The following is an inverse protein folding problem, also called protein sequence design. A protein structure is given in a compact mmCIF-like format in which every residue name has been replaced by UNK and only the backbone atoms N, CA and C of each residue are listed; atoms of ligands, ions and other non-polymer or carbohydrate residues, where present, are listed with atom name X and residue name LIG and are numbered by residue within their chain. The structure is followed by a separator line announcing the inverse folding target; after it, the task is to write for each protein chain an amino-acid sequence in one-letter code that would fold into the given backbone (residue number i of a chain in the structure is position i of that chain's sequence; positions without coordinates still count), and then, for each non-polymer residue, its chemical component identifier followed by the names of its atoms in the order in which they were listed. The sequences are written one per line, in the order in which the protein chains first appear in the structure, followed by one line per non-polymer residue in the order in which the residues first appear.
data_IF_403259476814
#
_entry.id   IF_403259476814
#
_cell.length_a   1.000
_cell.length_b   1.000
_cell.length_c   1.000
_cell.angle_alpha   90.00
_cell.angle_beta   90.00
_cell.angle_gamma   90.00
#
_symmetry.space_group_name_H-M   'P 1'
#
loop_
_entity.id
_entity.type
_entity.pdbx_description
1 polymer ?
#
# COMPACT_ATOMS: atom_id res chain seq x y z
N UNK A 1 1.93 -16.52 -13.66
CA UNK A 1 2.03 -15.41 -12.46
C UNK A 1 1.56 -14.15 -13.06
N UNK A 2 0.56 -13.60 -12.55
CA UNK A 2 0.22 -12.23 -12.52
C UNK A 2 0.98 -11.07 -12.38
N UNK A 3 1.86 -10.91 -13.24
CA UNK A 3 1.85 -9.41 -13.03
C UNK A 3 1.15 -8.36 -12.43
N UNK A 4 0.98 -8.16 -11.51
CA UNK A 4 -0.10 -7.14 -11.28
C UNK A 4 1.51 -5.53 -11.68
N UNK A 5 0.65 -5.03 -12.96
CA UNK A 5 1.15 -4.06 -12.96
C UNK A 5 0.77 -2.32 -12.66
N UNK A 6 1.30 -1.69 -11.89
CA UNK A 6 1.16 -0.72 -11.06
C UNK A 6 1.25 0.54 -12.88
N UNK A 7 0.24 1.90 -12.40
CA UNK A 7 0.54 2.51 -13.61
C UNK A 7 2.00 3.52 -12.63
N UNK A 8 3.05 3.89 -13.47
CA UNK A 8 3.74 4.71 -12.96
C UNK A 8 3.68 6.21 -12.17
N UNK A 9 3.93 6.83 -11.42
CA UNK A 9 3.64 7.60 -10.87
C UNK A 9 5.03 8.75 -11.44
N UNK A 10 4.60 9.99 -11.90
CA UNK A 10 5.13 10.70 -12.59
C UNK A 10 5.03 11.70 -11.96
N UNK A 11 4.24 12.14 -10.91
CA UNK A 11 4.80 12.82 -9.40
C UNK A 11 4.62 12.32 -8.22
N UNK A 12 5.26 12.60 -7.56
CA UNK A 12 5.09 12.50 -5.78
C UNK A 12 3.83 13.43 -5.37
N UNK A 13 2.49 13.03 -4.62
CA UNK A 13 1.71 13.80 -4.70
C UNK A 13 2.33 14.53 -3.24
N UNK A 14 1.51 15.93 -3.87
CA UNK A 14 2.39 17.28 -3.35
C UNK A 14 1.13 17.72 -1.64
N UNK A 15 0.52 17.06 -2.06
CA UNK A 15 -0.34 17.59 -0.83
C UNK A 15 -0.62 16.50 0.45
N UNK A 16 0.34 15.41 -0.03
CA UNK A 16 0.77 13.96 0.84
C UNK A 16 1.57 14.59 2.13
N UNK A 17 2.10 15.36 2.95
CA UNK A 17 3.18 15.39 3.79
C UNK A 17 3.93 13.93 4.00
N UNK A 18 4.74 13.82 3.53
CA UNK A 18 5.98 13.30 2.77
C UNK A 18 6.40 12.60 4.39
N UNK A 19 6.81 13.54 5.17
CA UNK A 19 7.56 13.06 6.73
C UNK A 19 6.26 13.13 7.43
N UNK A 20 6.37 11.22 7.69
CA UNK A 20 5.42 10.78 8.73
C UNK A 20 4.28 10.16 8.22
N UNK A 21 4.09 10.43 6.71
CA UNK A 21 2.59 9.75 6.22
C UNK A 21 2.61 8.45 5.90
N UNK A 22 3.86 7.45 6.21
CA UNK A 22 3.92 6.05 6.05
C UNK A 22 4.08 5.32 7.41
N UNK A 23 3.17 4.85 7.74
CA UNK A 23 3.49 3.54 8.63
C UNK A 23 3.52 2.35 8.40
N UNK A 24 4.84 1.61 9.36
CA UNK A 24 5.18 0.08 8.98
C UNK A 24 4.58 -0.70 9.83
N UNK A 25 3.95 -1.86 9.90
CA UNK A 25 3.22 -2.88 10.73
C UNK A 25 3.94 -4.27 10.75
N UNK A 26 3.84 -5.02 11.66
CA UNK A 26 3.85 -6.45 11.55
C UNK A 26 3.17 -6.94 11.36
N UNK A 27 2.16 -7.90 10.37
CA UNK A 27 1.31 -8.96 10.00
C UNK A 27 2.12 -10.44 9.74
N UNK A 28 1.72 -11.38 10.24
CA UNK A 28 1.95 -12.81 10.04
C UNK A 28 3.17 -13.02 9.43
N UNK A 29 4.22 -12.27 10.60
CA UNK A 29 5.85 -12.40 9.96
C UNK A 29 6.16 -11.35 8.94
N UNK A 30 5.30 -10.46 7.88
CA UNK A 30 5.92 -9.73 7.07
C UNK A 30 5.33 -8.00 7.35
N UNK A 31 6.23 -7.07 7.01
CA UNK A 31 5.72 -5.97 6.97
C UNK A 31 5.32 -5.34 5.85
N UNK A 32 3.90 -5.28 6.35
CA UNK A 32 2.65 -4.10 5.91
C UNK A 32 3.06 -2.55 6.55
N UNK A 33 3.63 -1.89 4.81
CA UNK A 33 3.44 -0.60 4.35
C UNK A 33 1.97 -0.02 4.50
N UNK A 34 1.59 1.11 5.29
CA UNK A 34 0.13 1.78 5.11
C UNK A 34 0.57 3.04 5.34
N UNK A 35 -0.75 4.10 5.12
CA UNK A 35 -1.04 5.40 5.69
C UNK A 35 -0.38 5.34 7.28
N UNK A 36 0.28 6.47 7.60
CA UNK A 36 0.26 6.65 9.25
C UNK A 36 -1.16 7.10 9.39
N UNK A 37 -1.71 7.13 10.79
CA UNK A 37 -3.02 6.82 11.40
C UNK A 37 -3.17 8.88 11.09
N UNK A 38 -2.36 9.70 11.24
CA UNK A 38 -2.48 11.46 10.87
C UNK A 38 -3.36 11.26 9.56
N UNK A 39 -2.61 10.56 8.36
CA UNK A 39 -3.02 10.27 7.37
C UNK A 39 -4.59 9.85 7.07
N UNK A 40 -4.69 8.76 8.04
CA UNK A 40 -5.74 7.91 8.36
C UNK A 40 -6.94 8.46 8.28
N UNK A 41 -6.79 9.48 9.49
CA UNK A 41 -7.73 10.52 10.25
C UNK A 41 -8.15 11.54 9.56
N UNK A 42 -7.08 12.00 8.60
CA UNK A 42 -7.00 13.14 7.57
C UNK A 42 -8.01 12.47 6.37
N UNK A 43 -7.84 11.55 5.58
CA UNK A 43 -9.06 10.74 4.68
C UNK A 43 -10.09 11.04 4.98
N UNK A 44 -10.98 10.31 6.79
CA UNK A 44 -11.52 10.09 7.47
C UNK A 44 -12.22 11.74 7.67
N UNK A 45 -11.64 12.56 8.18
CA UNK A 45 -12.57 13.97 8.06
C UNK A 45 -13.00 14.64 6.60
N UNK A 46 -11.79 13.91 5.50
CA UNK A 46 -12.62 14.65 4.24
C UNK A 46 -13.59 13.83 3.75
N UNK A 47 -13.61 12.50 4.04
CA UNK A 47 -14.63 11.71 3.51
C UNK A 47 -15.86 12.02 4.33
N UNK A 48 -15.84 12.60 5.75
CA UNK A 48 -17.45 12.93 6.75
C UNK A 48 -17.71 14.16 6.15
N UNK A 49 -16.75 15.55 5.71
CA UNK A 49 -16.88 16.64 5.21
C UNK A 49 -17.28 16.28 3.42
N UNK A 50 -16.96 15.53 2.86
CA UNK A 50 -18.05 15.38 1.26
C UNK A 50 -19.18 14.95 2.01
N UNK A 51 -19.38 14.71 2.71
CA UNK A 51 -20.77 13.40 3.15
C UNK A 51 -21.45 14.91 3.26
N UNK A 52 -21.50 15.93 4.10
CA UNK A 52 -22.37 17.40 4.90
C UNK A 52 -21.61 18.09 4.01
N UNK A 53 -20.86 18.38 3.03
CA UNK A 53 -20.46 19.35 2.43
C UNK A 53 -19.55 19.23 1.29
N UNK A 54 -19.78 20.23 0.16
CA UNK A 54 -19.12 19.94 -0.88
C UNK A 54 -17.34 20.51 -1.08
N UNK A 55 -16.57 19.51 -1.08
CA UNK A 55 -15.55 19.41 -0.86
C UNK A 55 -14.66 20.45 -1.66
N UNK A 56 -13.72 21.49 -1.43
CA UNK A 56 -13.01 22.26 -2.31
C UNK A 56 -12.16 21.58 -3.17
N UNK A 57 -11.43 22.15 -4.35
CA UNK A 57 -11.07 21.50 -5.04
C UNK A 57 -9.16 21.01 -4.81
N UNK A 58 -8.77 21.64 -4.06
CA UNK A 58 -7.88 21.19 -2.78
C UNK A 58 -7.94 19.99 -2.39
N UNK A 59 -8.91 19.95 -1.53
CA UNK A 59 -9.35 18.70 -0.40
C UNK A 59 -9.40 17.24 -1.65
N UNK A 60 -10.67 17.55 -2.52
CA UNK A 60 -10.39 16.11 -3.84
C UNK A 60 -8.87 15.97 -4.11
N UNK A 61 -8.76 16.90 -4.39
CA UNK A 61 -6.86 16.12 -5.01
C UNK A 61 -5.97 15.90 -4.08
N UNK A 62 -6.59 16.61 -2.74
CA UNK A 62 -5.62 15.95 -1.49
C UNK A 62 -6.06 14.14 -1.23
N UNK A 63 -7.27 14.03 -1.89
CA UNK A 63 -8.12 12.55 -1.80
C UNK A 63 -7.50 11.77 -3.16
N UNK A 64 -6.96 12.18 -4.03
CA UNK A 64 -6.94 11.77 -5.31
C UNK A 64 -5.30 11.10 -5.19
N UNK A 65 -4.57 12.20 -4.47
CA UNK A 65 -3.00 12.15 -4.08
C UNK A 65 -2.92 11.11 -2.89
N UNK A 66 -3.58 10.73 -2.24
CA UNK A 66 -4.10 9.88 -0.97
C UNK A 66 -4.43 8.33 -1.81
N UNK A 67 -5.06 8.39 -2.61
CA UNK A 67 -5.40 7.36 -3.43
C UNK A 67 -4.18 6.92 -4.21
N UNK A 68 -3.59 7.70 -5.07
CA UNK A 68 -2.44 7.48 -5.93
C UNK A 68 -1.50 6.61 -4.87
N UNK A 69 -1.28 7.41 -3.66
CA UNK A 69 -0.22 6.26 -2.76
C UNK A 69 -0.49 5.11 -2.05
N UNK A 70 -2.12 4.84 -1.71
CA UNK A 70 -2.59 4.03 -1.82
C UNK A 70 -2.29 2.29 -2.54
N UNK A 71 -2.39 2.69 -3.78
CA UNK A 71 -2.20 1.78 -4.68
C UNK A 71 -0.68 1.15 -4.70
N UNK A 72 0.22 2.36 -4.59
CA UNK A 72 1.52 1.86 -4.21
C UNK A 72 1.62 1.39 -3.20
N UNK A 73 1.50 1.08 -1.95
CA UNK A 73 1.38 0.56 -0.75
C UNK A 73 0.83 -0.54 -1.34
N UNK A 74 -0.48 -0.97 -1.36
CA UNK A 74 -0.78 -2.21 -1.93
C UNK A 74 -0.09 -2.87 -2.78
N UNK A 75 0.49 -2.35 -3.21
CA UNK A 75 1.29 -3.17 -4.71
C UNK A 75 2.83 -3.58 -4.40
N UNK A 76 3.36 -2.49 -2.95
CA UNK A 76 4.44 -2.89 -2.30
C UNK A 76 4.23 -4.47 -1.44
N UNK A 77 3.25 -4.29 -0.73
CA UNK A 77 2.60 -5.42 0.38
C UNK A 77 2.40 -6.43 -0.22
N UNK A 78 1.74 -6.33 -2.10
CA UNK A 78 1.86 -7.80 -2.66
C UNK A 78 3.35 -8.04 -2.83
N UNK A 79 3.88 -7.43 -3.22
CA UNK A 79 5.29 -8.00 -3.84
C UNK A 79 5.80 -8.70 -2.70
N UNK A 80 6.22 -8.22 -1.29
CA UNK A 80 6.48 -8.21 0.01
C UNK A 80 5.87 -9.55 0.10
N UNK A 81 4.40 -9.36 0.38
CA UNK A 81 3.70 -11.23 0.30
C UNK A 81 4.15 -12.58 -0.44
N UNK A 82 4.13 -11.75 -1.36
CA UNK A 82 4.59 -12.91 -2.80
C UNK A 82 5.90 -13.22 -2.51
N UNK A 83 6.72 -12.41 -2.48
CA UNK A 83 8.19 -13.19 -2.20
C UNK A 83 8.42 -14.08 -0.71
N UNK A 84 7.66 -13.55 0.18
CA UNK A 84 7.89 -14.43 1.52
C UNK A 84 6.77 -16.10 1.25
N UNK A 85 5.72 -15.59 0.49
CA UNK A 85 5.13 -17.00 -0.08
C UNK A 85 5.73 -17.83 -1.00
N UNK A 86 6.80 -17.46 -2.00
CA UNK A 86 7.57 -18.24 -2.75
C UNK A 86 8.57 -18.97 -1.11
N UNK A 87 8.93 -17.90 -1.04
CA UNK A 87 10.10 -18.57 0.17
C UNK A 87 9.70 -19.65 1.02
N UNK A 88 8.27 -19.85 1.34
CA UNK A 88 7.59 -20.68 2.35
C UNK A 88 7.19 -21.94 1.49
N UNK A 89 6.91 -21.77 0.31
CA UNK A 89 6.57 -22.51 -0.88
C UNK A 89 7.55 -23.22 -1.19
N UNK A 90 9.03 -22.98 -1.66
CA UNK A 90 10.07 -23.81 -2.01
C UNK A 90 10.79 -24.07 -0.62
N UNK A 91 10.44 -23.75 0.63
CA UNK A 91 11.12 -24.37 1.97
C UNK A 91 10.08 -25.95 1.97
N UNK A 92 8.74 -25.73 1.93
CA UNK A 92 7.99 -26.86 2.00
C UNK A 92 7.80 -28.14 0.69
N UNK A 93 8.43 -28.05 -0.57
CA UNK A 93 8.48 -29.37 -1.51
C UNK A 93 9.93 -29.84 -1.13
N UNK A 94 9.78 -31.42 -0.17
CA UNK A 94 10.75 -32.24 -0.13
C UNK A 94 11.70 -32.35 -1.12
N UNK A 95 12.80 -32.30 -0.92
CA UNK A 95 13.80 -32.59 -2.57
C UNK A 95 13.67 -34.20 -2.42
N UNK A 96 12.93 -34.36 -3.70
CA UNK A 96 12.45 -35.64 -4.21
C UNK A 96 14.76 -36.34 -4.47
N UNK A 97 15.48 -37.11 -3.84
CA UNK A 97 16.14 -37.46 -3.48
C UNK A 97 16.31 -38.44 -4.60
N UNK A 98 16.99 -38.11 -6.08
CA UNK A 98 17.25 -39.02 -6.88
C UNK A 98 18.28 -39.53 -6.80
N UNK A 99 18.23 -40.80 -5.92
CA UNK A 99 19.27 -41.64 -5.93
C UNK A 99 18.86 -42.63 -6.90
N UNK A 100 20.32 -42.22 -7.89
CA UNK A 100 20.99 -43.00 -8.76
C UNK A 100 22.36 -43.08 -9.35
#
# INVERSE_FOLDING_TARGET
MNTSTIAPLTTLPKNLPLDGAIAITLQDGVMIFRASQNIQQRIESLLDKRAETPLTETEEQELDDFEAIDDYLSFVNRMIRNNFLLENIAKTQPEIQHGA
#
